data_IF_286012329321
#
_entry.id   IF_286012329321
#
_cell.length_a   1.000
_cell.length_b   1.000
_cell.length_c   1.000
_cell.angle_alpha   90.00
_cell.angle_beta   90.00
_cell.angle_gamma   90.00
#
_symmetry.space_group_name_H-M   'P 1'
#
loop_
_entity.id
_entity.type
_entity.pdbx_description
1 polymer ?
#
# COMPACT_ATOMS: atom_id res chain seq x y z
N UNK A 1 -2.73 -17.24 -3.03
CA UNK A 1 -2.28 -15.90 -2.09
C UNK A 1 -2.26 -14.93 -2.46
N UNK A 2 -3.01 -14.12 -3.71
CA UNK A 2 -3.26 -13.03 -3.51
C UNK A 2 -4.82 -12.56 -2.61
N UNK A 3 -6.05 -13.56 -3.38
CA UNK A 3 -7.59 -13.36 -2.64
C UNK A 3 -7.24 -14.35 -1.32
N UNK A 4 -6.70 -15.07 -0.55
CA UNK A 4 -6.63 -15.69 0.64
C UNK A 4 -6.18 -14.12 1.52
N UNK A 5 -4.70 -13.40 1.13
CA UNK A 5 -3.98 -12.46 1.38
C UNK A 5 -6.06 -11.39 2.34
N UNK A 6 -6.45 -11.03 1.41
CA UNK A 6 -7.72 -9.89 1.40
C UNK A 6 -8.64 -10.73 2.47
N UNK A 7 -8.83 -12.23 2.24
CA UNK A 7 -9.76 -12.53 3.87
C UNK A 7 -8.82 -12.33 4.95
N UNK A 8 -8.01 -12.84 5.43
CA UNK A 8 -6.90 -12.05 6.06
C UNK A 8 -6.85 -10.41 6.61
N UNK A 9 -6.51 -9.89 5.76
CA UNK A 9 -6.69 -8.34 5.92
C UNK A 9 -7.67 -8.08 6.29
N UNK A 10 -9.24 -8.41 5.97
CA UNK A 10 -10.27 -8.03 5.72
C UNK A 10 -11.03 -8.65 7.47
N UNK A 11 -10.07 -9.85 8.29
CA UNK A 11 -10.68 -10.57 9.32
C UNK A 11 -9.51 -9.94 10.53
N UNK A 12 -8.14 -8.93 10.20
CA UNK A 12 -7.54 -8.81 11.33
C UNK A 12 -7.00 -7.63 11.38
N UNK A 13 -7.35 -6.81 10.30
CA UNK A 13 -6.55 -5.38 9.87
C UNK A 13 -7.55 -4.20 9.56
N UNK A 14 -8.64 -4.81 8.74
CA UNK A 14 -9.48 -3.79 8.17
C UNK A 14 -11.05 -3.70 8.95
N UNK A 15 -11.16 -2.70 9.52
CA UNK A 15 -12.27 -2.63 10.39
C UNK A 15 -14.10 -2.49 9.67
N UNK A 16 -14.83 -3.52 9.43
CA UNK A 16 -16.46 -3.09 9.56
C UNK A 16 -16.31 -4.05 7.68
N UNK A 17 -16.79 -3.68 7.02
CA UNK A 17 -17.40 -4.08 5.41
C UNK A 17 -16.42 -3.57 4.32
N UNK A 18 -16.62 -4.00 3.37
CA UNK A 18 -15.74 -3.05 2.25
C UNK A 18 -16.33 -1.85 2.21
N UNK A 19 -17.44 -1.11 2.10
CA UNK A 19 -17.57 0.10 1.96
C UNK A 19 -17.47 0.85 3.18
N UNK A 20 -16.74 0.73 4.38
CA UNK A 20 -16.04 1.35 5.51
C UNK A 20 -14.97 1.04 4.78
N UNK A 21 -13.88 0.20 4.42
CA UNK A 21 -12.58 0.20 4.07
C UNK A 21 -12.47 1.03 2.94
N UNK A 22 -12.89 1.57 1.90
CA UNK A 22 -12.76 2.28 0.93
C UNK A 22 -13.47 3.82 1.31
N UNK A 23 -13.63 3.91 2.53
CA UNK A 23 -14.30 5.31 3.03
C UNK A 23 -13.04 6.45 2.87
N UNK A 24 -11.75 5.97 2.67
CA UNK A 24 -11.08 7.01 2.74
C UNK A 24 -9.87 6.02 1.20
N UNK A 25 -9.24 6.71 0.46
CA UNK A 25 -8.38 5.99 -0.10
C UNK A 25 -7.28 4.84 0.20
N UNK A 26 -7.67 3.67 0.08
CA UNK A 26 -7.08 2.67 0.51
C UNK A 26 -6.57 1.23 -0.41
N UNK A 27 -6.84 1.86 -1.75
CA UNK A 27 -6.88 0.14 -2.54
C UNK A 27 -5.13 0.15 -2.48
N UNK A 28 -4.50 1.20 -2.50
CA UNK A 28 -2.76 0.97 -2.96
C UNK A 28 -2.37 0.37 -1.24
N UNK A 29 -2.98 0.17 -0.44
CA UNK A 29 -2.99 -1.08 0.68
C UNK A 29 -3.24 -2.32 0.71
N UNK A 30 -4.85 -2.56 0.23
CA UNK A 30 -5.44 -3.47 0.07
C UNK A 30 -4.97 -4.15 -1.29
N UNK A 31 -4.72 -4.00 -2.28
CA UNK A 31 -4.15 -4.20 -3.34
C UNK A 31 -2.60 -4.74 -3.02
N UNK A 32 -1.65 -3.82 -2.64
CA UNK A 32 -0.43 -3.77 -2.23
C UNK A 32 -0.32 -5.09 -1.72
N UNK A 33 -0.56 -4.86 -0.65
CA UNK A 33 -0.51 -6.29 0.29
C UNK A 33 -0.76 -7.54 -0.24
N UNK A 34 -2.03 -7.75 -0.58
CA UNK A 34 -2.27 -8.70 -1.35
C UNK A 34 -1.08 -9.73 -2.30
N UNK A 35 -0.59 -8.27 -3.33
CA UNK A 35 0.53 -8.70 -3.87
C UNK A 35 1.81 -8.53 -3.41
N UNK A 36 2.31 -8.05 -2.49
CA UNK A 36 3.22 -8.13 -1.07
C UNK A 36 3.44 -9.52 -0.54
N UNK A 37 2.19 -9.88 -0.03
CA UNK A 37 1.94 -11.57 0.43
C UNK A 37 2.27 -12.67 -0.33
N UNK A 38 1.99 -12.11 -2.03
CA UNK A 38 1.99 -13.25 -2.99
C UNK A 38 3.58 -13.67 -3.64
N UNK A 39 4.01 -12.40 -3.29
CA UNK A 39 5.84 -11.95 -3.92
C UNK A 39 6.74 -11.62 -3.06
N UNK A 40 6.74 -10.47 -2.36
CA UNK A 40 7.60 -10.16 -1.63
C UNK A 40 7.54 -10.66 -0.23
N UNK A 41 6.95 -11.13 0.45
CA UNK A 41 6.91 -12.21 1.63
C UNK A 41 7.35 -13.41 1.04
N UNK A 42 7.48 -13.94 -0.45
CA UNK A 42 7.54 -15.11 -0.41
C UNK A 42 8.93 -14.88 -0.83
N UNK A 43 9.52 -14.12 -0.99
CA UNK A 43 11.15 -13.51 -1.99
C UNK A 43 10.92 -14.29 -3.32
N UNK A 44 9.53 -14.27 -4.33
CA UNK A 44 9.38 -14.31 -5.65
C UNK A 44 9.89 -12.92 -6.46
N UNK A 45 10.33 -13.09 -7.37
CA UNK A 45 10.51 -11.89 -7.96
C UNK A 45 9.14 -11.39 -8.65
N UNK A 46 8.47 -10.46 -8.88
CA UNK A 46 7.79 -9.57 -9.85
C UNK A 46 8.00 -9.10 -10.87
N UNK A 47 8.20 -9.65 -12.04
CA UNK A 47 8.66 -8.93 -13.35
C UNK A 47 7.66 -7.55 -13.53
N UNK A 48 6.44 -7.65 -12.96
CA UNK A 48 5.28 -6.50 -13.63
C UNK A 48 5.73 -5.59 -12.62
N UNK A 49 6.02 -5.54 -11.52
CA UNK A 49 5.93 -4.67 -10.39
C UNK A 49 7.59 -4.11 -10.68
N UNK A 50 8.28 -4.90 -10.91
CA UNK A 50 10.11 -4.14 -11.54
C UNK A 50 10.28 -3.66 -13.02
N UNK A 51 9.38 -4.27 -13.67
CA UNK A 51 9.12 -3.32 -15.20
C UNK A 51 8.23 -1.66 -14.91
N UNK A 52 7.53 -1.66 -13.88
CA UNK A 52 6.64 -0.52 -13.26
C UNK A 52 7.96 0.36 -12.50
N UNK A 53 8.46 -0.14 -11.78
CA UNK A 53 9.47 0.43 -11.12
C UNK A 53 10.49 1.58 -11.71
N UNK A 54 10.82 0.48 -13.13
CA UNK A 54 12.38 1.27 -13.49
C UNK A 54 11.52 2.20 -14.43
N UNK A 55 10.64 2.93 -15.00
CA UNK A 55 9.93 3.89 -15.27
C UNK A 55 9.55 5.04 -14.37
N UNK A 56 9.63 4.77 -12.80
CA UNK A 56 9.77 6.06 -12.19
C UNK A 56 8.46 6.95 -12.68
N UNK A 57 7.50 6.28 -12.59
CA UNK A 57 5.97 6.65 -12.98
C UNK A 57 5.60 7.78 -11.47
N UNK A 58 5.28 7.23 -10.74
CA UNK A 58 4.96 7.27 -9.30
C UNK A 58 5.45 8.18 -8.09
N UNK A 59 5.38 9.31 -7.68
CA UNK A 59 6.07 9.35 -6.63
C UNK A 59 5.18 8.79 -4.98
N UNK A 60 5.82 8.01 -4.15
CA UNK A 60 5.06 7.19 -2.99
C UNK A 60 3.83 8.31 -2.69
N UNK A 61 3.62 9.12 -2.11
CA UNK A 61 2.59 10.77 -1.38
C UNK A 61 1.47 10.26 -2.62
N UNK A 62 1.87 10.36 -3.97
CA UNK A 62 0.67 9.53 -5.31
C UNK A 62 -0.20 8.87 -4.86
N UNK A 63 0.68 7.50 -4.94
CA UNK A 63 0.02 6.20 -4.36
C UNK A 63 -1.17 6.07 -3.31
N UNK A 64 -0.86 7.29 -2.25
CA UNK A 64 -2.09 7.00 -1.25
C UNK A 64 -3.01 7.54 -1.76
N UNK A 65 -3.04 7.97 -2.91
CA UNK A 65 -4.60 8.52 -2.98
C UNK A 65 -4.71 7.68 -4.23
N UNK A 66 -4.83 6.41 -4.03
CA UNK A 66 -5.08 5.46 -4.99
C UNK A 66 -6.82 4.91 -5.06
N UNK A 67 -7.23 4.86 -5.57
CA UNK A 67 -9.11 4.69 -6.09
C UNK A 67 -9.34 3.50 -6.84
N UNK A 68 -10.84 3.09 -6.64
CA UNK A 68 -11.04 1.80 -7.92
C UNK A 68 -10.72 2.61 -9.44
N UNK A 69 -10.96 3.64 -9.80
CA UNK A 69 -10.77 4.64 -11.37
C UNK A 69 -9.71 4.55 -11.64
N UNK A 70 -8.66 4.19 -11.03
CA UNK A 70 -7.18 4.17 -11.11
C UNK A 70 -6.70 2.42 -11.92
N UNK A 71 -6.20 2.48 -13.45
CA UNK A 71 -5.83 1.32 -13.94
C UNK A 71 -5.43 0.48 -12.97
N UNK A 72 -5.02 -1.01 -13.34
CA UNK A 72 -3.95 -2.31 -13.12
C UNK A 72 -3.08 -1.64 -12.59
N UNK A 73 -1.95 -1.06 -13.13
CA UNK A 73 -0.64 -0.38 -12.90
C UNK A 73 -0.53 -0.02 -11.96
N UNK A 74 -1.07 1.27 -11.84
CA UNK A 74 -1.71 1.86 -10.32
C UNK A 74 -2.12 1.48 -9.33
N UNK A 75 -2.97 0.36 -9.11
CA UNK A 75 -3.84 -0.30 -8.49
C UNK A 75 -2.51 -1.92 -7.81
N UNK A 76 -1.91 -2.33 -8.58
CA UNK A 76 -1.77 -3.34 -8.08
C UNK A 76 -0.36 -3.48 -8.18
N UNK A 77 0.65 -2.79 -9.02
CA UNK A 77 2.06 -2.98 -9.15
C UNK A 77 2.15 -2.39 -8.12
N UNK A 78 2.13 -0.66 -8.56
CA UNK A 78 2.39 -0.14 -8.06
C UNK A 78 2.22 0.49 -5.74
N UNK A 79 1.04 -0.47 -5.92
CA UNK A 79 0.62 -0.33 -4.83
C UNK A 79 1.13 -1.84 -3.71
N UNK A 80 1.87 -2.68 -4.54
CA UNK A 80 2.89 -3.33 -4.24
C UNK A 80 3.75 -3.04 -4.30
N UNK A 81 4.57 -2.35 -4.77
CA UNK A 81 5.72 -1.85 -4.59
C UNK A 81 5.66 -0.22 -3.50
N UNK A 82 4.65 0.42 -3.02
CA UNK A 82 4.44 1.02 -1.82
C UNK A 82 4.33 0.31 -0.36
N UNK A 83 4.00 -0.82 -0.91
CA UNK A 83 3.26 -1.72 0.60
C UNK A 83 4.45 -2.17 1.25
N UNK A 84 5.28 -2.77 -0.09
CA UNK A 84 7.03 -3.46 0.25
C UNK A 84 7.67 -2.26 0.62
N UNK A 85 7.74 -1.26 0.12
CA UNK A 85 8.63 0.06 0.81
C UNK A 85 8.52 0.25 1.86
N UNK A 86 7.20 0.48 2.38
CA UNK A 86 6.77 0.90 3.77
C UNK A 86 7.21 -0.39 5.01
N UNK A 87 6.14 -1.40 4.36
CA UNK A 87 6.76 -2.63 5.42
C UNK A 87 8.38 -2.48 5.57
N UNK A 88 9.05 -2.56 4.55
CA UNK A 88 10.61 -3.06 4.68
C UNK A 88 11.16 -2.06 5.52
N UNK A 89 11.01 -0.62 5.16
CA UNK A 89 11.76 0.71 5.34
C UNK A 89 11.39 1.58 6.54
N UNK A 90 10.04 1.14 6.10
CA UNK A 90 9.07 2.00 7.46
C UNK A 90 7.99 1.27 8.50
N UNK A 91 8.47 0.29 8.82
CA UNK A 91 7.16 -0.51 9.49
C UNK A 91 7.01 0.11 11.01
N UNK A 92 7.12 1.16 11.52
CA UNK A 92 6.03 1.82 12.68
C UNK A 92 5.60 2.89 11.82
N UNK A 93 5.22 3.82 10.71
CA UNK A 93 4.76 3.87 10.52
C UNK A 93 3.48 2.86 9.36
N UNK A 94 3.44 1.79 8.93
CA UNK A 94 2.67 0.61 8.89
C UNK A 94 1.69 0.05 10.28
N UNK A 95 2.78 -0.02 11.19
CA UNK A 95 1.64 -0.36 12.87
C UNK A 95 0.90 0.44 12.98
N UNK A 96 1.63 2.01 13.24
CA UNK A 96 0.88 3.54 13.40
C UNK A 96 -0.33 3.55 12.60
N UNK A 97 -0.20 3.04 11.19
CA UNK A 97 -2.00 2.64 9.79
C UNK A 97 -2.50 1.87 10.11
N UNK A 98 -1.95 0.74 10.65
CA UNK A 98 -2.31 -0.62 11.14
C UNK A 98 -3.50 -0.08 12.50
N UNK A 99 -2.79 0.50 13.45
CA UNK A 99 -3.59 0.83 14.51
C UNK A 99 -5.08 1.39 14.42
N UNK A 100 -4.96 2.18 13.77
CA UNK A 100 -6.44 3.16 13.30
C UNK A 100 -7.17 2.54 12.41
N UNK A 101 -6.52 1.73 10.90
CA UNK A 101 -7.53 0.09 10.64
C UNK A 101 -8.11 -0.75 10.84
N UNK A 102 -7.82 -1.26 12.56
CA UNK A 102 -8.47 -2.50 12.94
C UNK A 102 -9.32 -1.38 13.82
N UNK A 103 -9.27 -0.34 14.18
CA UNK A 103 -10.25 0.73 15.17
C UNK A 103 -11.22 1.08 14.09
N UNK A 104 -11.51 0.91 12.55
CA UNK A 104 -12.19 1.68 11.90
C UNK A 104 -12.03 3.26 11.82
N UNK A 105 -10.74 4.05 12.32
CA UNK A 105 -10.54 5.53 12.34
C UNK A 105 -9.81 5.97 10.95
N UNK A 106 -10.41 5.68 10.06
CA UNK A 106 -10.31 6.08 8.77
C UNK A 106 -9.80 7.42 8.07
N UNK A 107 -10.45 8.31 8.52
CA UNK A 107 -10.22 9.60 8.58
C UNK A 107 -8.78 9.95 9.48
N UNK A 108 -8.34 9.05 10.37
CA UNK A 108 -7.34 9.10 11.34
C UNK A 108 -6.09 8.90 11.04
N UNK A 109 -6.39 7.88 10.14
CA UNK A 109 -5.55 6.98 9.18
C UNK A 109 -5.20 7.83 7.96
N UNK A 110 -5.97 8.48 7.42
CA UNK A 110 -5.82 9.54 6.11
C UNK A 110 -5.35 10.48 6.53
N UNK A 111 -5.71 10.80 7.55
CA UNK A 111 -4.76 12.09 7.77
C UNK A 111 -3.24 12.02 8.46
N UNK A 112 -3.25 10.88 9.47
CA UNK A 112 -2.00 10.23 9.39
C UNK A 112 -1.28 9.92 8.08
N UNK A 113 -1.02 9.21 6.87
CA UNK A 113 -1.18 9.21 5.70
C UNK A 113 -0.60 10.45 4.89
N UNK A 114 -1.74 11.21 5.18
CA UNK A 114 -0.83 12.51 4.41
C UNK A 114 -0.15 13.97 5.25
N UNK A 115 -0.32 13.75 6.06
CA UNK A 115 0.19 15.37 7.05
C UNK A 115 1.94 14.62 7.97
N UNK A 116 1.40 13.18 8.40
CA UNK A 116 2.94 12.86 9.07
C UNK A 116 3.75 11.83 7.95
N UNK A 117 3.51 11.20 6.98
CA UNK A 117 4.41 10.56 5.66
C UNK A 117 3.98 11.62 4.67
N UNK A 118 2.94 11.91 4.06
CA UNK A 118 3.28 13.37 3.35
C UNK A 118 3.67 12.86 2.07
N UNK A 119 4.84 13.91 1.53
CA UNK A 119 6.33 13.31 0.99
C UNK A 119 7.58 13.39 1.27
N UNK A 120 7.42 13.02 2.50
CA UNK A 120 8.27 12.84 3.56
C UNK A 120 9.34 11.97 2.67
N UNK A 121 8.78 10.36 1.88
CA UNK A 121 9.98 9.33 1.59
C UNK A 121 9.56 9.44 0.25
N UNK A 122 9.23 10.87 -0.39
CA UNK A 122 9.23 10.67 -2.01
C UNK A 122 10.81 10.38 -2.54
N UNK A 123 11.37 11.33 -2.35
CA UNK A 123 12.91 10.92 -3.04
C UNK A 123 13.64 9.59 -2.49
N UNK A 124 13.23 9.18 -1.26
CA UNK A 124 13.72 7.70 -0.84
C UNK A 124 13.04 6.41 -1.60
N UNK A 125 11.89 6.96 -1.45
CA UNK A 125 10.97 5.77 -2.44
C UNK A 125 11.73 5.57 -3.79
N UNK A 126 12.09 7.12 -4.46
CA UNK A 126 12.29 6.71 -6.04
C UNK A 126 13.61 6.33 -5.64
N UNK A 127 14.53 6.08 -5.08
CA UNK A 127 15.89 5.90 -4.98
C UNK A 127 15.67 3.94 -4.62
N UNK A 128 14.90 3.72 -4.18
CA UNK A 128 14.92 2.44 -3.62
C UNK A 128 13.99 1.88 -4.26
N UNK A 129 13.60 2.37 -5.51
CA UNK A 129 13.00 1.72 -6.71
C UNK A 129 13.67 1.20 -8.16
N UNK A 130 15.22 1.66 -7.71
CA UNK A 130 16.39 1.44 -8.35
C UNK A 130 17.11 0.28 -7.88
N UNK A 131 17.13 0.06 -6.59
CA UNK A 131 17.92 -1.20 -6.12
C UNK A 131 17.23 -2.72 -6.49
#
# INVERSE_FOLDING_TARGET
>A
NHEYTHYLDGRFNMYGDWNANISTPTLWWIEGLAEYVSYGYLRRHNTWAAGEASRQTYNLSTLFDTTQQHDQDRVYAWGYLAVYYLVENRPADVAKILGYYRTGSWQAARSYIKQNIGTRYDADFRRWLLT
#
